data_IF_388541219944
#
_entry.id   IF_388541219944
#
_cell.length_a   1.000
_cell.length_b   1.000
_cell.length_c   1.000
_cell.angle_alpha   90.00
_cell.angle_beta   90.00
_cell.angle_gamma   90.00
#
_symmetry.space_group_name_H-M   'P 1'
#
loop_
_entity.id
_entity.type
_entity.pdbx_description
1 polymer ?
#
# COMPACT_ATOMS: atom_id res chain seq x y z
N UNK A 1 -35.26 69.27 -29.74
CA UNK A 1 -36.52 67.66 -29.75
C UNK A 1 -35.30 66.90 -30.48
N UNK A 2 -34.37 67.11 -31.18
CA UNK A 2 -33.14 65.75 -31.30
C UNK A 2 -32.85 65.23 -30.13
N UNK A 3 -32.44 65.50 -29.44
CA UNK A 3 -31.83 65.48 -28.08
C UNK A 3 -32.89 64.43 -27.63
N UNK A 4 -34.01 64.39 -27.38
CA UNK A 4 -35.44 62.94 -26.80
C UNK A 4 -34.95 62.08 -27.54
N UNK A 5 -34.91 62.28 -29.08
CA UNK A 5 -34.79 60.98 -29.63
C UNK A 5 -33.74 60.05 -29.42
N UNK A 6 -32.61 60.96 -29.07
CA UNK A 6 -31.38 60.40 -28.80
C UNK A 6 -31.35 59.54 -27.79
N UNK A 7 -31.67 60.35 -26.25
CA UNK A 7 -31.80 59.67 -25.48
C UNK A 7 -32.45 58.49 -25.53
N UNK A 8 -33.96 58.10 -26.12
CA UNK A 8 -35.02 57.54 -25.89
C UNK A 8 -33.70 56.06 -27.23
N UNK A 9 -33.44 56.66 -28.36
CA UNK A 9 -32.40 55.22 -28.92
C UNK A 9 -31.34 54.94 -28.49
N UNK A 10 -30.66 55.46 -27.38
CA UNK A 10 -29.73 54.85 -26.09
C UNK A 10 -30.22 54.05 -25.07
N UNK A 11 -30.82 54.75 -24.72
CA UNK A 11 -32.53 53.73 -23.87
C UNK A 11 -33.05 52.17 -24.68
N UNK A 12 -33.39 52.40 -25.57
CA UNK A 12 -33.41 51.36 -26.64
C UNK A 12 -32.42 50.28 -26.64
N UNK A 13 -30.90 50.80 -26.89
CA UNK A 13 -30.06 50.03 -26.91
C UNK A 13 -29.27 49.99 -26.00
N UNK A 14 -29.16 50.20 -24.95
CA UNK A 14 -29.03 49.45 -23.33
C UNK A 14 -30.02 48.03 -22.77
N UNK A 15 -31.31 48.62 -23.28
CA UNK A 15 -32.21 47.42 -22.81
C UNK A 15 -31.83 46.29 -23.82
N UNK A 16 -31.56 46.45 -25.32
CA UNK A 16 -31.15 45.13 -25.90
C UNK A 16 -29.84 45.22 -25.75
N UNK A 17 -28.64 45.57 -25.23
CA UNK A 17 -27.74 45.06 -24.75
C UNK A 17 -27.89 44.36 -23.00
N UNK A 18 -28.60 44.76 -22.87
CA UNK A 18 -28.96 43.95 -21.63
C UNK A 18 -29.63 42.28 -21.51
N UNK A 19 -30.69 42.25 -22.41
CA UNK A 19 -31.18 41.12 -23.10
C UNK A 19 -30.25 40.37 -23.69
N UNK A 20 -29.22 40.78 -24.71
CA UNK A 20 -28.22 39.98 -24.75
C UNK A 20 -27.24 39.30 -23.68
N UNK A 21 -26.92 40.42 -22.70
CA UNK A 21 -26.38 39.80 -21.31
C UNK A 21 -26.81 38.90 -20.58
N UNK A 22 -28.16 38.70 -20.87
CA UNK A 22 -28.74 37.64 -19.47
C UNK A 22 -29.05 36.63 -20.58
N UNK A 23 -28.93 36.50 -22.09
CA UNK A 23 -28.88 35.32 -22.86
C UNK A 23 -27.57 34.53 -22.95
N UNK A 24 -26.26 35.44 -22.66
CA UNK A 24 -25.46 35.16 -22.95
C UNK A 24 -24.82 34.22 -21.44
N UNK A 25 -25.77 35.00 -20.20
CA UNK A 25 -25.07 34.40 -18.56
C UNK A 25 -26.13 33.03 -18.95
N UNK A 26 -27.21 32.98 -18.80
CA UNK A 26 -28.12 31.75 -19.38
C UNK A 26 -27.52 31.05 -20.18
N UNK A 27 -26.67 30.62 -20.86
CA UNK A 27 -25.87 30.01 -21.86
C UNK A 27 -24.75 29.31 -21.28
N UNK A 28 -24.06 30.77 -20.67
CA UNK A 28 -22.58 29.97 -19.80
C UNK A 28 -23.48 29.44 -18.79
N UNK A 29 -24.34 29.85 -18.28
CA UNK A 29 -24.70 28.46 -17.13
C UNK A 29 -25.19 27.44 -17.66
N UNK A 30 -25.89 27.05 -18.36
CA UNK A 30 -26.08 25.91 -19.19
C UNK A 30 -24.78 25.44 -19.84
N UNK A 31 -24.24 25.71 -20.85
CA UNK A 31 -22.92 25.14 -20.81
C UNK A 31 -22.08 24.75 -19.48
N UNK A 32 -21.47 26.04 -18.64
CA UNK A 32 -20.99 25.31 -17.53
C UNK A 32 -21.25 23.93 -17.05
N UNK A 33 -22.63 23.94 -16.83
CA UNK A 33 -23.26 22.82 -16.40
C UNK A 33 -23.10 21.60 -17.19
N UNK A 34 -22.89 21.74 -18.81
CA UNK A 34 -22.41 20.51 -19.75
C UNK A 34 -20.89 20.21 -19.70
N UNK A 35 -19.82 21.24 -19.28
CA UNK A 35 -18.65 20.83 -19.13
C UNK A 35 -18.63 20.26 -17.97
N UNK A 36 -19.04 20.46 -16.93
CA UNK A 36 -18.86 19.79 -15.31
C UNK A 36 -20.15 18.58 -15.98
N UNK A 37 -19.85 18.03 -16.81
CA UNK A 37 -20.59 16.63 -17.22
C UNK A 37 -20.47 15.34 -16.13
N UNK A 38 -21.05 14.60 -16.72
CA UNK A 38 -21.36 13.15 -15.41
C UNK A 38 -19.92 12.63 -15.22
N UNK A 39 -19.11 13.21 -15.78
CA UNK A 39 -17.59 12.54 -15.23
C UNK A 39 -16.32 13.47 -14.99
N UNK A 40 -16.96 14.58 -15.24
CA UNK A 40 -15.88 16.01 -14.75
C UNK A 40 -16.47 16.46 -13.03
N UNK A 41 -15.68 16.89 -12.48
CA UNK A 41 -16.16 17.76 -11.18
C UNK A 41 -15.24 17.29 -9.50
N UNK A 42 -16.05 16.74 -9.08
CA UNK A 42 -15.65 15.82 -7.72
C UNK A 42 -15.90 14.57 -7.75
N UNK A 43 -16.68 14.05 -7.63
CA UNK A 43 -16.66 12.69 -7.38
C UNK A 43 -15.61 11.89 -8.30
N UNK A 44 -15.34 12.42 -9.14
CA UNK A 44 -14.05 11.53 -9.67
C UNK A 44 -12.93 11.55 -9.13
N UNK A 45 -12.57 12.83 -9.04
CA UNK A 45 -10.99 12.92 -8.13
C UNK A 45 -11.47 12.64 -6.67
N UNK A 46 -12.46 12.25 -5.84
CA UNK A 46 -12.55 11.86 -4.58
C UNK A 46 -12.55 10.32 -5.03
N UNK A 47 -13.30 9.60 -6.25
CA UNK A 47 -13.26 8.15 -6.73
C UNK A 47 -11.50 8.00 -6.70
N UNK A 48 -10.81 8.90 -7.83
CA UNK A 48 -9.66 8.81 -8.00
C UNK A 48 -8.41 8.52 -6.40
N UNK A 49 -8.99 9.40 -5.75
CA UNK A 49 -7.90 9.63 -4.22
C UNK A 49 -8.11 8.59 -3.63
N UNK A 50 -9.32 8.41 -3.51
CA UNK A 50 -9.52 6.72 -2.64
C UNK A 50 -9.09 5.26 -2.88
N UNK A 51 -8.79 5.80 -4.51
CA UNK A 51 -7.96 4.35 -5.52
C UNK A 51 -6.91 4.60 -4.86
N UNK A 52 -6.21 5.76 -5.42
CA UNK A 52 -4.64 6.41 -5.00
C UNK A 52 -4.54 5.44 -3.22
N UNK A 53 -5.37 6.04 -2.33
CA UNK A 53 -5.23 5.49 -1.22
C UNK A 53 -4.96 4.30 -0.43
N UNK A 54 -5.94 3.45 -1.51
CA UNK A 54 -6.12 1.99 -1.21
C UNK A 54 -4.76 1.08 -1.76
N UNK A 55 -4.23 1.98 -3.40
CA UNK A 55 -3.71 1.31 -3.44
C UNK A 55 -1.61 1.65 -2.70
N UNK A 56 -1.32 3.10 -2.09
CA UNK A 56 -0.87 3.00 -1.19
C UNK A 56 -1.06 2.02 -0.18
N UNK A 57 -2.00 1.78 0.43
CA UNK A 57 -2.02 0.54 1.83
C UNK A 57 -1.51 -0.68 1.29
N UNK A 58 -2.21 -1.08 0.74
CA UNK A 58 -1.75 -2.23 -0.46
C UNK A 58 -0.27 -2.30 -0.53
N UNK A 59 0.63 -1.16 -1.06
CA UNK A 59 1.79 -0.95 -1.03
C UNK A 59 2.67 -1.16 0.34
N UNK A 60 2.18 -0.52 1.03
CA UNK A 60 3.05 -0.75 2.46
C UNK A 60 3.07 -1.77 3.07
N UNK A 61 1.38 -2.40 3.06
CA UNK A 61 1.50 -4.03 3.68
C UNK A 61 2.86 -4.60 2.73
N UNK A 62 2.39 -4.37 1.52
CA UNK A 62 3.82 -5.35 1.07
C UNK A 62 5.12 -5.21 1.32
N UNK A 63 5.40 -4.11 1.42
CA UNK A 63 6.82 -3.77 2.33
C UNK A 63 7.15 -3.92 3.35
N UNK A 64 5.69 -4.21 4.36
CA UNK A 64 6.33 -4.64 5.71
C UNK A 64 6.37 -6.41 5.96
N UNK A 65 5.02 -6.93 5.17
CA UNK A 65 5.57 -8.54 4.42
C UNK A 65 6.72 -8.65 4.02
N UNK A 66 7.19 -7.84 2.92
CA UNK A 66 8.23 -8.46 2.55
C UNK A 66 9.47 -8.38 3.46
N UNK A 67 9.56 -7.17 4.32
CA UNK A 67 10.79 -7.04 5.46
C UNK A 67 10.39 -8.51 6.19
N UNK A 68 9.08 -8.61 6.35
CA UNK A 68 9.03 -10.02 7.88
C UNK A 68 8.95 -11.37 7.58
N UNK A 69 9.33 -11.35 5.28
CA UNK A 69 9.70 -12.81 4.89
C UNK A 69 11.19 -12.47 4.85
N UNK A 70 12.06 -11.57 4.93
CA UNK A 70 13.06 -11.76 4.75
C UNK A 70 14.02 -11.87 6.52
N UNK A 71 13.26 -11.45 7.49
CA UNK A 71 13.11 -12.05 8.81
C UNK A 71 13.12 -13.41 8.88
N UNK A 72 12.10 -13.85 8.72
CA UNK A 72 12.29 -15.54 8.96
C UNK A 72 13.01 -16.16 7.72
N UNK A 73 13.13 -15.91 7.10
CA UNK A 73 14.06 -16.34 6.28
C UNK A 73 15.69 -16.51 6.90
N UNK A 74 16.20 -15.23 7.47
CA UNK A 74 17.17 -15.02 8.56
C UNK A 74 17.19 -16.16 9.24
N UNK A 75 16.19 -15.92 9.97
CA UNK A 75 16.02 -16.97 11.43
C UNK A 75 15.63 -18.06 10.76
N UNK A 76 15.10 -18.93 9.79
CA UNK A 76 15.15 -20.42 9.41
C UNK A 76 16.82 -20.56 9.39
N UNK A 77 17.45 -19.90 8.18
CA UNK A 77 18.65 -20.69 7.71
C UNK A 77 19.77 -20.28 8.76
N UNK A 78 19.83 -19.37 10.15
CA UNK A 78 20.06 -19.41 11.48
C UNK A 78 19.80 -20.80 12.11
N UNK A 79 18.33 -21.15 12.23
CA UNK A 79 17.96 -22.49 12.91
C UNK A 79 18.81 -23.67 12.01
N UNK A 80 18.56 -23.67 10.91
CA UNK A 80 19.31 -24.81 10.44
C UNK A 80 20.85 -24.87 10.37
N UNK A 81 21.68 -23.67 10.39
CA UNK A 81 23.28 -23.65 10.57
C UNK A 81 23.41 -24.39 12.03
N UNK A 82 22.49 -23.73 13.39
CA UNK A 82 21.99 -24.92 15.28
C UNK A 82 22.32 -25.93 14.76
N UNK A 83 21.25 -26.11 14.11
CA UNK A 83 20.86 -27.82 13.66
C UNK A 83 21.88 -29.03 13.24
N UNK A 84 22.23 -28.38 12.34
CA UNK A 84 23.72 -28.99 11.58
C UNK A 84 24.98 -28.77 12.42
N UNK A 85 25.09 -27.64 13.29
CA UNK A 85 26.14 -27.64 14.52
C UNK A 85 25.77 -29.08 15.41
N UNK A 86 24.66 -29.02 16.08
CA UNK A 86 24.37 -29.96 17.18
C UNK A 86 24.25 -31.05 16.44
N UNK A 87 23.53 -31.38 14.96
CA UNK A 87 23.85 -32.88 15.02
C UNK A 87 25.12 -33.29 14.93
N UNK A 88 26.42 -32.59 14.34
CA UNK A 88 27.67 -33.02 14.38
C UNK A 88 28.18 -33.56 15.69
N UNK A 89 27.57 -32.57 16.51
CA UNK A 89 28.20 -32.95 18.06
C UNK A 89 27.57 -33.86 18.83
N UNK A 90 26.13 -34.30 18.16
CA UNK A 90 25.49 -35.53 18.65
C UNK A 90 26.28 -36.44 18.03
N UNK A 91 26.45 -36.50 16.77
CA UNK A 91 27.07 -37.80 16.08
C UNK A 91 28.65 -38.08 16.49
N UNK A 92 29.21 -37.28 17.00
CA UNK A 92 30.54 -37.05 17.82
C UNK A 92 30.45 -37.97 18.63
N UNK A 93 29.51 -37.17 19.88
CA UNK A 93 28.92 -37.67 21.30
C UNK A 93 29.09 -39.44 20.75
N UNK A 94 27.67 -39.92 20.31
CA UNK A 94 27.47 -41.23 19.83
C UNK A 94 28.47 -42.02 19.53
N UNK A 95 29.77 -41.89 18.57
CA UNK A 95 30.91 -42.25 18.21
C UNK A 95 31.76 -42.73 19.06
N UNK A 96 31.95 -41.07 20.26
CA UNK A 96 32.97 -41.78 21.83
C UNK A 96 31.88 -42.87 22.61
N UNK A 97 30.70 -43.03 22.53
CA UNK A 97 30.07 -43.46 23.41
C UNK A 97 30.37 -45.20 22.83
N UNK A 98 30.17 -45.22 21.75
CA UNK A 98 30.14 -46.74 20.59
C UNK A 98 31.35 -47.23 21.34
N UNK A 99 32.34 -46.46 20.86
CA UNK A 99 33.85 -46.57 21.32
C UNK A 99 34.62 -46.83 22.60
N UNK A 100 33.51 -46.33 23.41
CA UNK A 100 33.58 -46.88 25.10
C UNK A 100 33.18 -48.06 25.51
N UNK A 101 31.85 -48.43 25.17
CA UNK A 101 31.19 -49.17 25.21
C UNK A 101 31.54 -50.55 24.20
N UNK A 102 33.00 -50.28 23.39
CA UNK A 102 33.54 -51.46 22.89
C UNK A 102 34.74 -51.91 23.54
N UNK A 103 35.54 -50.70 24.32
CA UNK A 103 37.04 -50.72 24.47
C UNK A 103 36.86 -50.75 25.70
N UNK A 104 35.80 -50.47 26.70
CA UNK A 104 35.89 -50.40 28.28
C UNK A 104 35.21 -51.90 29.32
N UNK A 105 36.00 -52.14 29.69
CA UNK A 105 35.76 -53.65 30.62
C UNK A 105 34.64 -52.83 31.38
N UNK A 106 33.20 -53.52 31.09
CA UNK A 106 32.08 -53.43 31.82
C UNK A 106 32.12 -54.60 33.79
N UNK A 107 32.95 -53.83 34.53
CA UNK A 107 33.48 -54.55 35.49
C UNK A 107 32.04 -55.66 36.15
N UNK A 108 32.81 -57.07 36.25
CA UNK A 108 31.39 -58.31 36.23
C UNK A 108 31.23 -57.74 37.76
N UNK A 109 30.06 -57.70 38.91
CA UNK A 109 29.63 -57.86 39.65
C UNK A 109 30.51 -58.07 41.30
N UNK A 110 31.16 -59.43 40.48
CA UNK A 110 32.35 -60.01 40.99
C UNK A 110 33.41 -58.88 41.68
N UNK A 111 33.61 -57.49 40.67
CA UNK A 111 34.89 -56.88 40.68
C UNK A 111 34.19 -56.01 41.47
N UNK A 112 32.89 -55.32 41.60
CA UNK A 112 32.29 -54.26 42.74
C UNK A 112 32.04 -55.05 43.95
N UNK A 113 32.36 -56.23 44.52
CA UNK A 113 32.14 -56.38 46.09
C UNK A 113 33.56 -56.33 46.47
N UNK A 114 34.10 -55.13 47.06
CA UNK A 114 34.48 -54.94 48.44
C UNK A 114 34.17 -54.31 49.61
#
# INVERSE_FOLDING_TARGET
>A
MADSKVLDQVNTDINNVLTRMDKVEKRLAAEAKQVDGPVGGADLREYQTQVLLKLRAIRDTMLKEGSSLEQLRKERDQARNERDALKKQVDKLNYRVHHLKQHVPVPSPADMKL
#
